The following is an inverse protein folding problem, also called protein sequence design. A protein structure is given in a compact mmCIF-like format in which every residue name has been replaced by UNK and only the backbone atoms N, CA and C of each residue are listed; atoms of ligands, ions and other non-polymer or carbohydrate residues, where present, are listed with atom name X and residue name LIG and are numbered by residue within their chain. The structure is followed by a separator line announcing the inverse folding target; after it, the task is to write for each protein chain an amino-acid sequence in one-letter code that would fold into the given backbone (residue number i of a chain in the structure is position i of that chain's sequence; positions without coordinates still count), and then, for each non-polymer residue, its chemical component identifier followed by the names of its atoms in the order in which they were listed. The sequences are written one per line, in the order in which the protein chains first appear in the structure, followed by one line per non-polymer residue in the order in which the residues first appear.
data_IF_662665727250
#
_entry.id   IF_662665727250
#
_cell.length_a   1.000
_cell.length_b   1.000
_cell.length_c   1.000
_cell.angle_alpha   90.00
_cell.angle_beta   90.00
_cell.angle_gamma   90.00
#
_symmetry.space_group_name_H-M   'P 1'
#
loop_
_entity.id
_entity.type
_entity.pdbx_description
1 polymer ?
#
# COMPACT_ATOMS: atom_id res chain seq x y z
N UNK A 1 27.10 37.94 6.23
CA UNK A 1 25.86 37.12 5.19
C UNK A 1 25.67 36.85 3.80
N UNK A 2 26.98 37.35 3.06
CA UNK A 2 27.28 36.73 1.59
C UNK A 2 27.25 35.46 1.26
N UNK A 3 27.83 34.71 2.30
CA UNK A 3 28.78 33.37 2.42
C UNK A 3 27.77 32.84 2.99
N UNK A 4 26.60 32.80 3.42
CA UNK A 4 25.67 32.01 4.24
C UNK A 4 24.82 31.39 3.08
N UNK A 5 24.17 32.51 1.90
CA UNK A 5 23.57 31.89 1.22
C UNK A 5 24.83 31.10 0.01
N UNK A 6 25.92 30.90 -0.10
CA UNK A 6 26.90 30.13 -0.89
C UNK A 6 26.90 28.75 -0.57
N UNK A 7 26.77 28.56 0.61
CA UNK A 7 26.68 27.52 1.65
C UNK A 7 25.07 26.74 1.45
N UNK A 8 24.14 27.46 1.69
CA UNK A 8 23.01 26.63 1.16
C UNK A 8 22.67 25.79 -0.18
N UNK A 9 22.88 26.83 -1.27
CA UNK A 9 23.30 26.51 -2.92
C UNK A 9 23.99 25.32 -3.12
N UNK A 10 25.32 25.35 -2.25
CA UNK A 10 25.90 24.13 -2.38
C UNK A 10 25.11 22.87 -1.78
N UNK A 11 24.37 22.92 -1.02
CA UNK A 11 23.96 21.84 -0.30
C UNK A 11 22.94 21.45 -0.84
N UNK A 12 21.99 22.14 -1.57
CA UNK A 12 20.80 22.23 -3.27
C UNK A 12 21.40 21.41 -3.78
N UNK A 13 22.84 21.75 -4.51
CA UNK A 13 22.96 20.85 -5.46
C UNK A 13 23.82 19.56 -5.26
N UNK A 14 24.40 19.90 -3.66
CA UNK A 14 24.80 18.35 -3.55
C UNK A 14 23.76 16.91 -3.63
N UNK A 15 22.39 17.80 -3.00
CA UNK A 15 21.41 16.74 -2.47
C UNK A 15 20.82 15.84 -4.38
N UNK A 16 20.73 17.28 -5.10
CA UNK A 16 20.28 16.87 -6.11
C UNK A 16 20.91 15.59 -7.40
N UNK A 17 22.51 16.10 -6.83
CA UNK A 17 23.62 15.44 -7.71
C UNK A 17 23.57 14.17 -7.29
N UNK A 18 22.87 13.84 -6.01
CA UNK A 18 22.97 12.40 -4.90
C UNK A 18 22.07 11.57 -5.32
N UNK A 19 20.74 12.39 -5.59
CA UNK A 19 19.69 11.57 -6.36
C UNK A 19 19.11 11.28 -7.70
N UNK A 20 20.32 12.01 -8.36
CA UNK A 20 20.24 11.69 -9.92
C UNK A 20 21.46 11.06 -10.19
N UNK A 21 22.07 10.70 -9.15
CA UNK A 21 23.02 9.02 -9.86
C UNK A 21 24.38 10.06 -10.80
N UNK A 22 24.20 11.52 -10.38
CA UNK A 22 25.98 12.00 -11.53
C UNK A 22 27.30 11.75 -10.67
N UNK A 23 27.50 10.97 -9.64
CA UNK A 23 28.84 10.27 -8.97
C UNK A 23 28.55 8.98 -9.71
N UNK A 24 28.83 8.97 -11.14
CA UNK A 24 29.76 7.37 -11.54
C UNK A 24 30.52 6.94 -10.84
N UNK A 25 30.98 5.65 -10.07
CA UNK A 25 31.78 5.31 -9.80
C UNK A 25 31.82 3.93 -11.08
N UNK A 26 33.00 4.17 -12.20
CA UNK A 26 33.79 3.48 -13.14
C UNK A 26 34.78 3.16 -11.98
N UNK A 27 34.12 1.88 -11.36
CA UNK A 27 35.43 1.40 -10.62
C UNK A 27 35.79 0.21 -11.54
N UNK A 28 36.85 0.36 -12.36
CA UNK A 28 37.79 -0.37 -13.54
C UNK A 28 38.23 -2.01 -12.44
N UNK A 29 37.99 -2.67 -13.39
CA UNK A 29 38.18 -3.79 -13.33
C UNK A 29 39.45 -4.03 -12.40
N UNK A 30 39.91 -4.32 -11.10
CA UNK A 30 41.06 -4.63 -10.90
C UNK A 30 40.78 -6.02 -10.53
N UNK A 31 41.22 -7.02 -11.96
CA UNK A 31 41.71 -8.29 -11.76
C UNK A 31 42.58 -8.20 -10.86
N UNK A 32 42.35 -8.66 -9.24
CA UNK A 32 43.17 -9.39 -8.51
C UNK A 32 43.29 -10.81 -8.71
N UNK A 33 43.87 -11.42 -9.32
CA UNK A 33 44.13 -13.31 -9.49
C UNK A 33 44.28 -13.31 -8.06
N UNK A 34 43.23 -13.37 -7.30
CA UNK A 34 42.96 -14.53 -6.13
C UNK A 34 43.18 -15.80 -7.14
N UNK A 35 43.87 -16.73 -6.00
CA UNK A 35 44.08 -18.19 -6.21
C UNK A 35 43.25 -18.97 -6.14
N UNK A 36 42.65 -19.71 -6.99
CA UNK A 36 41.49 -20.34 -7.10
C UNK A 36 41.81 -21.06 -5.40
N UNK A 37 40.74 -20.74 -5.10
CA UNK A 37 40.40 -21.34 -3.40
C UNK A 37 38.72 -22.44 -3.87
N UNK A 38 39.42 -23.60 -4.88
CA UNK A 38 37.45 -24.28 -4.81
C UNK A 38 37.13 -24.43 -3.10
N UNK A 39 35.85 -23.22 -3.43
CA UNK A 39 34.73 -23.55 -2.32
C UNK A 39 33.98 -24.53 -3.04
N UNK A 40 34.63 -25.42 -3.09
CA UNK A 40 33.25 -27.31 -3.11
C UNK A 40 31.87 -26.02 -3.10
N UNK A 41 30.94 -25.98 -3.48
CA UNK A 41 29.86 -25.53 -3.27
C UNK A 41 29.18 -26.79 -2.27
N UNK A 42 29.07 -25.62 -1.66
CA UNK A 42 28.15 -26.01 0.20
C UNK A 42 26.95 -26.25 -0.87
N UNK A 43 26.26 -26.91 -1.24
CA UNK A 43 24.75 -27.12 -1.28
C UNK A 43 24.40 -26.95 0.15
N UNK A 44 23.79 -25.61 0.25
CA UNK A 44 22.89 -25.38 1.09
C UNK A 44 21.76 -26.62 1.21
N UNK A 45 21.79 -27.69 2.07
CA UNK A 45 20.69 -28.31 2.76
C UNK A 45 19.86 -27.15 2.94
N UNK A 46 19.10 -26.36 2.77
CA UNK A 46 17.75 -25.44 3.64
C UNK A 46 17.62 -26.57 4.32
N UNK A 47 17.35 -26.35 5.48
CA UNK A 47 16.59 -26.81 6.73
C UNK A 47 15.19 -27.15 6.27
N UNK A 48 14.60 -28.28 5.90
CA UNK A 48 13.30 -28.45 6.11
C UNK A 48 12.40 -27.33 6.16
N UNK A 49 12.52 -27.41 8.05
CA UNK A 49 12.20 -25.83 8.23
C UNK A 49 12.23 -24.58 7.78
N UNK A 50 13.42 -23.94 7.08
CA UNK A 50 13.65 -22.64 6.56
C UNK A 50 12.84 -22.49 5.19
N UNK A 51 12.58 -24.16 4.20
CA UNK A 51 12.14 -24.05 3.21
C UNK A 51 10.29 -23.36 3.42
N UNK A 52 9.80 -24.33 4.71
CA UNK A 52 8.43 -24.14 4.68
C UNK A 52 8.28 -22.41 5.42
N UNK A 53 9.01 -22.14 6.45
CA UNK A 53 8.82 -21.00 6.75
C UNK A 53 8.83 -19.42 5.34
N UNK A 54 9.76 -20.02 4.61
CA UNK A 54 9.67 -18.61 3.51
C UNK A 54 8.19 -19.17 2.71
N UNK A 55 7.88 -20.44 2.38
CA UNK A 55 6.74 -21.02 1.66
C UNK A 55 5.32 -19.91 2.48
N UNK A 56 5.56 -20.40 3.87
CA UNK A 56 4.41 -19.31 4.63
C UNK A 56 4.70 -17.93 4.52
N UNK A 57 5.77 -17.18 4.09
CA UNK A 57 6.08 -15.71 4.00
C UNK A 57 5.45 -15.01 3.07
N UNK A 58 5.44 -16.39 1.88
CA UNK A 58 5.59 -16.00 0.28
C UNK A 58 4.05 -15.59 0.46
N UNK A 59 2.97 -16.81 1.35
CA UNK A 59 1.38 -16.84 0.78
C UNK A 59 0.96 -15.51 1.62
N UNK A 60 1.45 -15.07 3.03
CA UNK A 60 1.38 -14.04 3.74
C UNK A 60 1.01 -12.72 2.89
N UNK A 61 2.65 -12.52 2.12
CA UNK A 61 2.77 -11.36 1.34
C UNK A 61 2.01 -11.17 -0.09
N UNK A 62 2.06 -12.52 -0.17
CA UNK A 62 0.60 -12.46 -1.23
C UNK A 62 -0.52 -12.12 -1.08
N UNK A 63 -1.52 -12.55 -0.30
CA UNK A 63 -2.39 -12.54 0.66
C UNK A 63 -2.61 -10.64 1.03
N UNK A 64 -1.16 -10.41 1.16
CA UNK A 64 -1.46 -9.26 1.97
C UNK A 64 -1.62 -7.84 0.32
N UNK A 65 -0.80 -8.50 -0.35
CA UNK A 65 -1.05 -7.81 -1.56
C UNK A 65 -2.69 -7.75 -2.39
N UNK A 66 -2.98 -8.67 -1.93
CA UNK A 66 -4.47 -8.66 -2.15
C UNK A 66 -5.70 -7.46 -0.94
N UNK A 67 -5.04 -7.79 -0.27
CA UNK A 67 -5.76 -6.89 0.96
C UNK A 67 -5.41 -5.53 0.51
N UNK A 68 -4.02 -5.26 -0.20
CA UNK A 68 -3.79 -3.62 -0.32
C UNK A 68 -4.61 -2.89 -1.63
N UNK A 69 -4.86 -4.39 -2.36
CA UNK A 69 -5.95 -3.43 -3.57
C UNK A 69 -6.95 -3.98 -3.35
N UNK A 70 -7.28 -4.19 -2.67
CA UNK A 70 -8.82 -3.93 -2.00
C UNK A 70 -8.96 -2.55 -0.97
N UNK A 71 -7.78 -2.37 -0.48
CA UNK A 71 -8.35 -1.25 0.32
C UNK A 71 -8.37 -0.45 -0.45
N UNK A 72 -7.41 -0.32 -1.77
CA UNK A 72 -7.43 0.85 -2.58
C UNK A 72 -8.81 0.82 -3.91
N UNK A 73 -9.20 0.04 -3.67
CA UNK A 73 -10.70 0.07 -4.39
C UNK A 73 -11.99 0.32 -3.50
N UNK A 74 -11.79 0.14 -1.85
CA UNK A 74 -12.67 0.59 -0.97
C UNK A 74 -12.60 2.02 -1.34
N UNK A 75 -11.22 2.72 -1.09
CA UNK A 75 -11.19 4.06 -1.25
C UNK A 75 -11.35 4.97 -2.56
N UNK A 76 -10.98 4.10 -3.59
CA UNK A 76 -11.52 4.75 -4.79
C UNK A 76 -13.38 5.19 -4.73
N UNK A 77 -14.30 3.72 -4.62
CA UNK A 77 -15.39 4.02 -4.31
C UNK A 77 -15.87 4.81 -3.18
N UNK A 78 -15.65 5.44 -2.56
CA UNK A 78 -15.88 6.27 -1.05
C UNK A 78 -15.57 7.24 -1.46
N UNK A 79 -14.54 7.46 -1.99
CA UNK A 79 -14.28 9.04 -3.32
C UNK A 79 -15.22 9.39 -4.15
N UNK A 80 -15.99 8.27 -5.08
CA UNK A 80 -16.47 8.61 -5.46
C UNK A 80 -18.35 8.83 -5.32
N UNK A 81 -18.91 7.97 -4.12
CA UNK A 81 -19.45 8.30 -3.14
C UNK A 81 -19.70 9.96 -3.01
N UNK A 82 -18.57 10.30 -2.32
CA UNK A 82 -18.29 11.31 -1.32
C UNK A 82 -18.77 12.36 -2.72
N UNK A 83 -18.45 12.15 -4.14
CA UNK A 83 -18.42 13.53 -5.15
C UNK A 83 -19.68 13.20 -5.61
N UNK A 84 -20.51 12.23 -5.74
CA UNK A 84 -21.62 12.73 -5.99
C UNK A 84 -22.39 12.99 -5.13
N UNK A 85 -22.36 12.72 -3.40
CA UNK A 85 -23.12 13.29 -2.71
C UNK A 85 -23.06 14.68 -2.22
N UNK A 86 -21.94 15.65 -3.10
CA UNK A 86 -22.22 16.88 -2.41
C UNK A 86 -23.33 17.69 -2.81
N UNK A 87 -23.90 18.10 -2.29
CA UNK A 87 -25.09 19.12 -2.48
C UNK A 87 -26.44 17.85 -2.80
N UNK A 88 -26.14 16.99 -2.49
CA UNK A 88 -27.60 16.42 -2.55
C UNK A 88 -28.28 16.14 -1.46
N UNK A 89 -29.76 16.62 -1.79
CA UNK A 89 -31.18 16.31 -0.71
C UNK A 89 -31.62 15.48 -0.39
N UNK A 90 -30.98 14.17 0.75
CA UNK A 90 -31.60 12.49 0.92
C UNK A 90 -32.72 13.16 2.03
N UNK A 91 -33.76 12.49 1.65
CA UNK A 91 -34.58 12.08 3.22
C UNK A 91 -33.67 11.61 4.10
N UNK A 92 -34.21 11.74 5.44
CA UNK A 92 -33.11 11.61 7.18
C UNK A 92 -32.60 10.56 6.91
N UNK A 93 -33.93 9.57 6.90
CA UNK A 93 -33.48 8.27 6.99
C UNK A 93 -32.47 7.43 5.84
N UNK A 94 -32.84 7.72 4.97
CA UNK A 94 -31.87 7.44 3.78
C UNK A 94 -30.07 8.13 3.60
N UNK A 95 -30.47 9.48 4.06
CA UNK A 95 -28.95 9.64 4.56
C UNK A 95 -28.30 8.96 5.67
N UNK A 96 -29.01 8.87 6.67
CA UNK A 96 -28.26 8.30 8.10
C UNK A 96 -27.44 6.76 7.47
N UNK A 97 -28.36 5.99 6.40
CA UNK A 97 -28.23 4.73 6.11
C UNK A 97 -27.26 4.88 5.70
N UNK A 98 -27.06 5.71 4.31
CA UNK A 98 -25.26 5.73 3.71
C UNK A 98 -24.34 6.31 4.12
N UNK A 99 -24.71 7.48 4.89
CA UNK A 99 -23.30 7.99 6.25
C UNK A 99 -22.90 7.02 6.92
N UNK A 100 -23.53 6.02 7.66
CA UNK A 100 -23.35 4.48 8.32
C UNK A 100 -22.32 3.55 7.39
N UNK A 101 -22.94 3.40 6.22
CA UNK A 101 -22.15 3.08 5.47
C UNK A 101 -20.68 3.68 5.09
N UNK A 102 -20.64 4.66 4.72
CA UNK A 102 -19.30 5.65 4.32
C UNK A 102 -18.54 5.03 5.47
N UNK A 103 -19.20 5.35 6.88
CA UNK A 103 -18.31 5.96 8.28
C UNK A 103 -17.52 4.67 8.40
N UNK A 104 -17.98 3.32 8.42
CA UNK A 104 -17.58 1.68 8.27
C UNK A 104 -16.70 1.85 7.36
N UNK A 105 -16.77 2.72 6.15
CA UNK A 105 -15.57 2.25 5.01
C UNK A 105 -15.04 3.00 5.20
N UNK A 106 -14.32 3.98 5.61
CA UNK A 106 -13.64 4.96 6.15
C UNK A 106 -12.70 4.20 7.79
N UNK A 107 -13.53 4.04 8.74
CA UNK A 107 -12.77 3.41 9.55
C UNK A 107 -12.22 2.24 9.90
N UNK A 108 -12.13 1.54 8.75
CA UNK A 108 -11.14 0.23 8.00
C UNK A 108 -9.98 0.94 7.63
N UNK A 109 -10.37 1.90 6.36
CA UNK A 109 -8.81 2.75 6.04
C UNK A 109 -8.19 3.23 6.85
N UNK A 110 -8.91 3.70 7.72
CA UNK A 110 -8.15 4.77 8.67
C UNK A 110 -7.24 3.69 9.69
N UNK A 111 -7.66 2.34 10.18
CA UNK A 111 -7.20 1.53 10.98
C UNK A 111 -6.35 0.54 10.20
N UNK A 112 -5.80 1.08 9.05
CA UNK A 112 -5.18 -0.08 8.37
C UNK A 112 -3.91 -0.67 9.28
N UNK A 113 -3.83 -1.87 8.90
CA UNK A 113 -2.31 -3.15 9.67
C UNK A 113 -1.52 -3.25 8.48
N UNK A 114 -0.61 -2.80 8.98
CA UNK A 114 0.48 -3.23 8.24
C UNK A 114 1.12 -4.46 7.79
N UNK A 115 1.84 -5.11 7.43
CA UNK A 115 2.28 -6.52 7.06
C UNK A 115 2.25 -7.22 8.28
N UNK A 116 3.54 -6.71 8.75
CA UNK A 116 4.19 -6.98 10.22
C UNK A 116 3.51 -7.11 11.29
N UNK A 117 1.87 -6.16 10.98
CA UNK A 117 1.41 -6.13 11.86
C UNK A 117 -0.01 -7.29 12.63
N UNK A 118 -0.03 -8.58 11.31
CA UNK A 118 -0.74 -9.44 11.44
C UNK A 118 0.21 -10.73 11.52
N UNK A 119 -0.89 -11.70 12.71
CA UNK A 119 -0.40 -13.14 13.49
C UNK A 119 0.07 -14.09 12.08
N UNK A 120 -0.61 -13.80 11.31
CA UNK A 120 -0.32 -15.21 9.87
C UNK A 120 -1.28 -14.89 9.03
N UNK A 121 -1.16 -15.76 8.07
CA UNK A 121 -1.95 -15.50 6.68
C UNK A 121 -3.56 -15.30 7.15
N UNK A 122 -4.08 -16.41 7.79
CA UNK A 122 -5.75 -16.21 8.33
C UNK A 122 -5.79 -14.86 8.95
N UNK A 123 -5.06 -13.96 9.47
CA UNK A 123 -5.42 -12.44 9.72
C UNK A 123 -5.58 -11.45 8.81
N UNK A 124 -4.63 -11.77 7.85
CA UNK A 124 -4.78 -11.22 6.71
C UNK A 124 -5.90 -11.04 5.88
N UNK A 125 -6.17 -12.83 5.55
CA UNK A 125 -7.42 -13.29 4.86
C UNK A 125 -8.94 -12.06 5.46
N UNK A 126 -9.06 -12.78 6.96
CA UNK A 126 -10.01 -12.17 7.86
C UNK A 126 -10.07 -10.61 7.48
N UNK A 127 -9.35 -9.81 7.42
CA UNK A 127 -8.60 -8.42 7.08
C UNK A 127 -9.38 -8.35 5.62
N UNK A 128 -9.05 -9.06 4.88
CA UNK A 128 -9.60 -9.10 3.53
C UNK A 128 -10.74 -9.06 3.34
N UNK A 129 -11.45 -9.91 4.05
CA UNK A 129 -13.21 -10.22 3.87
C UNK A 129 -13.76 -8.92 4.41
N UNK A 130 -13.31 -9.03 5.96
CA UNK A 130 -13.84 -7.04 6.44
C UNK A 130 -13.59 -5.95 4.99
N UNK A 131 -12.35 -5.72 4.72
CA UNK A 131 -12.69 -4.79 3.40
C UNK A 131 -13.65 -4.86 2.31
N UNK A 132 -13.59 -5.88 1.83
CA UNK A 132 -14.26 -6.38 0.85
C UNK A 132 -16.08 -6.33 1.24
N UNK A 133 -16.67 -6.60 2.31
CA UNK A 133 -17.86 -6.91 2.85
C UNK A 133 -18.11 -5.25 3.02
N UNK A 134 -16.85 -4.58 3.25
CA UNK A 134 -17.38 -3.21 3.18
C UNK A 134 -17.52 -2.22 2.13
N UNK A 135 -16.85 -2.68 0.94
CA UNK A 135 -17.15 -2.68 -0.56
C UNK A 135 -18.25 -2.98 -1.44
N UNK A 136 -18.55 -4.24 -0.73
CA UNK A 136 -19.76 -4.62 -1.28
C UNK A 136 -21.32 -3.95 -0.36
N UNK A 137 -20.86 -3.57 1.06
CA UNK A 137 -22.04 -2.40 1.17
C UNK A 137 -22.13 -1.01 0.75
N UNK A 138 -21.45 -0.93 0.15
CA UNK A 138 -21.42 0.68 -1.00
C UNK A 138 -21.38 0.16 -2.26
N UNK A 139 -21.51 -0.74 -2.04
CA UNK A 139 -22.68 -1.04 -3.75
C UNK A 139 -23.68 -0.60 -3.93
N UNK A 140 -24.71 0.02 -5.05
CA UNK A 140 -25.91 0.81 -5.68
C UNK A 140 -25.60 2.39 -4.55
N UNK A 141 -25.08 2.36 -3.46
CA UNK A 141 -24.81 3.78 -2.98
C UNK A 141 -24.99 5.13 -3.89
N UNK A 142 -24.01 4.50 -4.60
CA UNK A 142 -23.47 5.75 -5.53
C UNK A 142 -25.17 6.37 -6.98
N UNK A 143 -25.92 5.12 -6.89
CA UNK A 143 -26.93 4.97 -7.87
C UNK A 143 -28.29 5.90 -7.21
N UNK A 144 -28.19 5.20 -5.85
CA UNK A 144 -29.20 5.58 -5.22
C UNK A 144 -29.40 7.35 -4.94
N UNK A 145 -27.75 7.49 -4.64
CA UNK A 145 -27.86 9.69 -4.54
C UNK A 145 -27.93 10.22 -6.24
N UNK A 146 -27.99 9.31 -6.91
CA UNK A 146 -27.94 9.81 -8.00
C UNK A 146 -29.69 9.73 -8.38
N UNK A 147 -30.17 8.81 -8.33
CA UNK A 147 -31.63 8.60 -8.66
C UNK A 147 -32.13 9.53 -7.79
N UNK A 148 -32.05 9.67 -6.46
CA UNK A 148 -32.71 11.32 -5.41
C UNK A 148 -32.54 12.37 -6.00
N UNK A 149 -31.37 12.48 -6.50
CA UNK A 149 -30.75 14.17 -7.05
C UNK A 149 -31.81 14.25 -9.05
N UNK A 150 -32.08 12.91 -9.16
CA UNK A 150 -32.99 13.50 -10.59
C UNK A 150 -34.50 13.47 -10.67
N UNK A 151 -34.34 12.70 -9.30
CA UNK A 151 -35.89 12.76 -8.64
C UNK A 151 -36.37 14.03 -7.78
N UNK A 152 -35.13 14.77 -7.42
CA UNK A 152 -35.92 16.56 -6.82
C UNK A 152 -36.34 17.69 -7.61
#
# INVERSE_FOLDING_TARGET
MKYVLLIVIALVIGTVAFVFGWFGSDSDNLVVSTPVIQTETADEIMDASEIAEEERYVAILAEYKKLEKARRNLDRRLARIKAVMWNVQLPAEQAEEIVSKIRKGYALLKSKKLLGAFSGLQAVSDELARVEFAYQNLEGVVEEIKAAKTGA
#
